data_IF_116307001547
#
_entry.id   IF_116307001547
#
_cell.length_a   1.000
_cell.length_b   1.000
_cell.length_c   1.000
_cell.angle_alpha   90.00
_cell.angle_beta   90.00
_cell.angle_gamma   90.00
#
_symmetry.space_group_name_H-M   'P 1'
#
loop_
_entity.id
_entity.type
_entity.pdbx_description
1 polymer ?
#
# COMPACT_ATOMS: atom_id res chain seq x y z
N UNK A 1 -10.77 -9.87 -12.81
CA UNK A 1 -9.35 -9.44 -13.11
C UNK A 1 -8.51 -8.39 -12.17
N UNK A 2 -9.04 -7.25 -12.13
CA UNK A 2 -8.69 -6.20 -11.23
C UNK A 2 -7.52 -6.43 -10.00
N UNK A 3 -8.15 -7.17 -9.25
CA UNK A 3 -7.58 -7.40 -7.78
C UNK A 3 -6.03 -8.00 -8.34
N UNK A 4 -6.05 -9.49 -8.45
CA UNK A 4 -5.15 -10.13 -8.73
C UNK A 4 -3.83 -9.67 -9.61
N UNK A 5 -4.36 -8.91 -10.54
CA UNK A 5 -3.49 -7.91 -11.81
C UNK A 5 -2.72 -6.82 -10.79
N UNK A 6 -3.52 -5.99 -9.86
CA UNK A 6 -3.05 -5.37 -9.06
C UNK A 6 -2.29 -6.04 -8.04
N UNK A 7 -2.06 -6.83 -6.95
CA UNK A 7 -1.47 -7.81 -6.47
C UNK A 7 -0.27 -8.26 -7.20
N UNK A 8 -0.40 -8.81 -8.38
CA UNK A 8 0.99 -9.27 -9.34
C UNK A 8 1.81 -8.03 -9.66
N UNK A 9 1.13 -6.93 -10.25
CA UNK A 9 2.10 -5.43 -9.96
C UNK A 9 2.72 -4.97 -9.31
N UNK A 10 1.69 -5.57 -8.02
CA UNK A 10 2.73 -4.78 -6.35
C UNK A 10 3.78 -5.71 -6.17
N UNK A 11 3.53 -6.92 -5.65
CA UNK A 11 4.23 -7.81 -5.77
C UNK A 11 5.64 -7.81 -6.62
N UNK A 12 5.39 -7.79 -8.00
CA UNK A 12 6.82 -7.08 -9.12
C UNK A 12 7.17 -6.08 -8.94
N UNK A 13 6.92 -4.73 -8.65
CA UNK A 13 7.58 -3.48 -8.39
C UNK A 13 7.94 -3.74 -7.19
N UNK A 14 7.75 -3.80 -5.78
CA UNK A 14 8.82 -4.38 -4.71
C UNK A 14 9.98 -5.63 -5.18
N UNK A 15 9.50 -6.59 -5.86
CA UNK A 15 10.52 -7.75 -5.85
C UNK A 15 11.45 -7.22 -6.33
N UNK A 16 11.14 -6.28 -7.58
CA UNK A 16 12.60 -5.38 -8.80
C UNK A 16 12.96 -4.62 -8.13
N UNK A 17 13.17 -4.08 -6.75
CA UNK A 17 13.92 -3.28 -5.68
C UNK A 17 14.66 -4.22 -4.98
N UNK A 18 14.04 -5.13 -4.51
CA UNK A 18 14.08 -5.88 -3.44
C UNK A 18 13.78 -6.79 -3.35
N UNK A 19 14.40 -8.02 -4.28
CA UNK A 19 14.20 -9.39 -4.40
C UNK A 19 14.15 -10.62 -3.09
N UNK A 20 15.11 -10.14 -2.40
CA UNK A 20 14.78 -10.60 -1.01
C UNK A 20 13.93 -10.48 0.04
N UNK A 21 13.62 -9.67 0.06
CA UNK A 21 11.80 -8.96 0.66
C UNK A 21 10.41 -9.31 0.40
N UNK A 22 10.33 -10.06 -1.41
CA UNK A 22 9.44 -10.63 -1.01
C UNK A 22 9.20 -11.95 -2.39
N UNK A 23 8.45 -12.80 -2.27
CA UNK A 23 8.42 -13.67 -3.48
C UNK A 23 8.34 -13.38 -4.55
N UNK A 24 9.00 -14.07 -5.38
CA UNK A 24 8.92 -13.90 -6.70
C UNK A 24 7.64 -13.83 -7.51
N UNK A 25 6.64 -12.86 -7.62
CA UNK A 25 5.66 -13.36 -8.55
C UNK A 25 6.10 -13.60 -10.32
N UNK A 26 5.10 -14.61 -10.28
CA UNK A 26 5.47 -15.76 -11.41
C UNK A 26 4.18 -15.04 -12.80
N UNK A 27 3.06 -14.99 -12.28
CA UNK A 27 1.78 -14.98 -13.58
C UNK A 27 0.34 -14.25 -12.46
N UNK A 28 -0.29 -13.76 -13.84
CA UNK A 28 -1.57 -13.63 -13.05
C UNK A 28 -2.69 -13.72 -14.92
N UNK A 29 -3.64 -14.14 -14.18
CA UNK A 29 -4.56 -14.55 -15.46
C UNK A 29 -5.62 -14.52 -14.82
N UNK A 30 -6.90 -14.73 -16.07
CA UNK A 30 -8.70 -15.48 -15.77
C UNK A 30 -8.54 -16.82 -16.13
N UNK A 31 -9.03 -17.34 -15.95
CA UNK A 31 -9.50 -19.01 -16.16
C UNK A 31 -10.30 -19.08 -17.96
N UNK A 32 -9.67 -20.13 -18.70
CA UNK A 32 -10.15 -19.91 -20.15
C UNK A 32 -11.62 -20.42 -20.10
N UNK A 33 -12.34 -21.68 -19.13
CA UNK A 33 -13.18 -21.81 -19.11
C UNK A 33 -13.79 -21.20 -17.84
N UNK A 34 -13.98 -20.03 -16.92
CA UNK A 34 -14.99 -19.65 -15.88
C UNK A 34 -13.72 -18.03 -16.22
N UNK A 35 -15.22 -17.22 -16.71
CA UNK A 35 -14.37 -15.87 -16.97
C UNK A 35 -14.47 -15.18 -15.72
N UNK A 36 -15.21 -15.11 -15.20
CA UNK A 36 -15.30 -14.53 -13.53
C UNK A 36 -13.96 -15.11 -12.65
N UNK A 37 -13.00 -15.95 -12.53
CA UNK A 37 -12.59 -16.93 -12.33
C UNK A 37 -10.75 -16.27 -12.34
N UNK A 38 -10.49 -15.97 -11.47
CA UNK A 38 -8.91 -15.16 -11.95
C UNK A 38 -8.43 -15.73 -10.90
N UNK A 39 -6.45 -15.71 -11.35
CA UNK A 39 -5.40 -16.42 -10.71
C UNK A 39 -4.16 -15.28 -10.52
N UNK A 40 -3.74 -15.18 -9.43
CA UNK A 40 -2.25 -14.96 -9.15
C UNK A 40 -1.31 -16.51 -8.83
N UNK A 41 0.26 -16.01 -9.30
CA UNK A 41 0.98 -17.47 -9.07
C UNK A 41 2.65 -16.42 -8.56
N UNK A 42 2.68 -17.24 -7.10
CA UNK A 42 3.86 -16.55 -6.72
C UNK A 42 5.12 -17.29 -6.35
N UNK A 43 6.01 -17.52 -6.54
CA UNK A 43 6.77 -17.86 -5.71
C UNK A 43 6.56 -18.89 -4.19
N UNK A 44 6.55 -19.92 -3.98
CA UNK A 44 6.54 -20.73 -2.54
C UNK A 44 7.69 -19.99 -1.88
N UNK A 45 7.56 -19.65 -0.78
CA UNK A 45 8.50 -19.82 0.30
C UNK A 45 7.98 -20.42 1.20
N UNK A 46 8.71 -21.25 2.29
CA UNK A 46 8.92 -21.82 3.32
C UNK A 46 8.73 -20.52 4.54
N UNK A 47 7.79 -20.35 5.07
CA UNK A 47 8.23 -19.43 6.44
C UNK A 47 8.03 -20.30 7.70
N UNK A 48 8.35 -19.66 9.06
CA UNK A 48 8.06 -19.87 10.73
C UNK A 48 7.17 -19.77 11.00
N UNK A 49 6.44 -19.89 12.07
CA UNK A 49 5.32 -18.85 12.75
C UNK A 49 6.17 -18.07 13.48
N UNK A 50 7.29 -17.63 13.50
CA UNK A 50 8.14 -16.40 14.24
C UNK A 50 7.53 -15.07 13.47
N UNK A 51 7.65 -14.34 14.19
CA UNK A 51 7.70 -12.87 13.53
C UNK A 51 8.92 -12.14 13.59
N UNK A 52 9.20 -12.03 12.49
CA UNK A 52 10.80 -10.79 12.09
C UNK A 52 10.70 -9.76 13.58
N UNK A 53 12.16 -9.85 13.38
CA UNK A 53 12.59 -8.85 14.84
C UNK A 53 12.51 -7.00 13.87
N UNK A 54 12.39 -6.65 14.83
CA UNK A 54 11.72 -5.20 14.22
C UNK A 54 13.21 -4.90 13.65
N UNK A 55 14.35 -4.58 14.27
CA UNK A 55 15.15 -4.32 13.64
C UNK A 55 15.53 -4.39 12.31
N UNK A 56 15.26 -5.62 12.15
CA UNK A 56 15.76 -6.08 10.68
C UNK A 56 14.58 -6.06 9.72
N UNK A 57 13.33 -6.24 10.31
CA UNK A 57 12.47 -5.82 9.31
C UNK A 57 12.17 -4.01 9.01
N UNK A 58 12.58 -3.76 10.25
CA UNK A 58 12.90 -1.96 9.80
C UNK A 58 13.94 -1.72 8.95
N UNK A 59 14.68 -2.29 8.87
CA UNK A 59 16.04 -2.34 7.86
C UNK A 59 15.66 -2.98 6.20
N UNK A 60 14.80 -3.63 6.42
CA UNK A 60 14.05 -4.37 4.79
C UNK A 60 13.53 -3.10 4.61
N UNK A 61 12.27 -2.64 5.17
CA UNK A 61 11.44 -1.87 4.84
C UNK A 61 11.74 -0.31 4.37
N UNK A 62 12.99 -0.14 5.25
CA UNK A 62 13.88 1.12 4.45
C UNK A 62 14.27 0.99 3.39
N UNK A 63 14.82 -0.05 3.34
CA UNK A 63 15.36 -0.35 1.59
C UNK A 63 14.85 -0.32 1.10
N UNK A 64 13.76 -0.84 1.38
CA UNK A 64 12.59 -0.57 -0.04
C UNK A 64 12.31 0.54 -0.57
N UNK A 65 11.94 1.50 0.63
CA UNK A 65 11.52 2.71 0.65
C UNK A 65 12.83 3.95 0.23
N UNK A 66 14.23 3.70 0.41
CA UNK A 66 15.20 4.52 -0.01
C UNK A 66 15.09 3.78 -1.57
N UNK A 67 15.71 2.48 -2.23
CA UNK A 67 16.13 2.07 -2.88
C UNK A 67 14.77 2.28 -4.38
N UNK A 68 13.46 2.18 -4.09
CA UNK A 68 12.52 2.44 -4.93
C UNK A 68 12.70 3.69 -5.64
N UNK A 69 12.35 3.95 -6.84
CA UNK A 69 12.02 4.97 -7.50
C UNK A 69 11.11 5.52 -8.29
N UNK A 70 10.12 6.42 -8.48
CA UNK A 70 9.17 6.29 -8.92
C UNK A 70 9.39 6.70 -10.76
N UNK A 71 8.86 6.02 -11.45
CA UNK A 71 8.98 5.98 -12.83
C UNK A 71 8.49 7.16 -13.35
N UNK A 72 7.70 8.45 -12.81
CA UNK A 72 7.24 9.39 -13.23
C UNK A 72 7.81 10.47 -12.37
N UNK A 73 8.10 10.01 -11.09
CA UNK A 73 8.68 11.17 -10.27
C UNK A 73 7.59 11.48 -9.25
N UNK A 74 6.36 11.02 -9.51
CA UNK A 74 5.45 11.39 -8.82
C UNK A 74 4.53 10.71 -7.92
N UNK A 75 3.95 10.70 -6.74
CA UNK A 75 2.74 9.81 -6.17
C UNK A 75 1.72 9.03 -7.27
N UNK A 76 1.10 8.13 -7.01
CA UNK A 76 0.55 6.89 -7.63
C UNK A 76 1.01 5.82 -8.24
N UNK A 77 0.21 5.22 -8.77
CA UNK A 77 0.49 3.88 -9.44
C UNK A 77 0.12 3.65 -10.82
N UNK A 78 0.99 2.60 -11.60
CA UNK A 78 0.74 2.47 -12.74
C UNK A 78 -1.16 2.10 -13.27
N UNK A 79 -1.06 1.05 -12.29
CA UNK A 79 -2.47 0.07 -12.31
C UNK A 79 -3.87 0.53 -10.86
N UNK A 80 -4.66 0.36 -10.65
CA UNK A 80 -5.81 0.18 -9.52
C UNK A 80 -4.84 -0.90 -8.81
N UNK A 81 -4.76 -0.43 -7.64
CA UNK A 81 -4.72 -1.45 -6.53
C UNK A 81 -5.94 -1.64 -5.37
N UNK A 82 -5.56 -2.38 -4.59
CA UNK A 82 -6.64 -3.06 -4.20
C UNK A 82 -6.50 -3.29 -2.67
N UNK A 83 -6.83 -2.09 -1.13
CA UNK A 83 -7.06 -2.95 0.10
C UNK A 83 -8.31 -3.33 0.11
N UNK A 84 -8.10 -4.99 0.62
CA UNK A 84 -9.03 -6.10 0.42
C UNK A 84 -9.90 -6.23 -1.13
N UNK A 85 -11.03 -5.45 -0.58
CA UNK A 85 -11.92 -5.38 -1.92
C UNK A 85 -12.02 -4.16 -2.23
N UNK A 86 -11.73 -2.99 -1.91
CA UNK A 86 -11.62 -1.83 -1.93
C UNK A 86 -10.80 -1.35 -2.91
N UNK A 87 -11.53 -0.53 -4.04
CA UNK A 87 -9.91 0.22 -5.36
C UNK A 87 -9.39 1.51 -4.05
N UNK A 88 -8.33 1.55 -4.52
CA UNK A 88 -7.35 2.31 -3.84
C UNK A 88 -7.17 3.87 -5.16
N UNK A 89 -7.47 4.84 -4.94
CA UNK A 89 -6.67 6.07 -5.45
C UNK A 89 -5.29 5.90 -5.95
N UNK A 90 -5.16 5.93 -7.20
CA UNK A 90 -3.68 5.37 -7.65
C UNK A 90 -3.42 6.39 -8.79
N UNK A 91 -4.31 7.46 -9.51
CA UNK A 91 -3.68 8.21 -10.44
C UNK A 91 -2.20 9.15 -9.57
N UNK A 92 -1.53 9.73 -10.85
CA UNK A 92 -0.60 10.65 -10.58
C UNK A 92 -0.47 11.87 -10.24
N UNK A 93 -0.06 12.30 -8.79
CA UNK A 93 0.03 13.40 -8.84
C UNK A 93 1.57 14.23 -8.11
N UNK A 94 1.68 15.20 -8.42
CA UNK A 94 2.99 15.59 -8.10
C UNK A 94 3.30 16.54 -6.76
N UNK A 95 1.97 16.65 -5.96
CA UNK A 95 2.08 16.66 -4.41
C UNK A 95 1.62 15.43 -3.26
N UNK A 96 2.20 15.41 -2.48
CA UNK A 96 2.18 14.64 -1.52
C UNK A 96 0.42 14.79 -0.75
N UNK A 97 0.28 16.16 -0.39
CA UNK A 97 -1.17 16.65 -0.05
C UNK A 97 -1.67 16.10 -1.01
N UNK A 98 -2.10 16.44 -2.34
CA UNK A 98 -2.67 16.88 -3.06
C UNK A 98 -3.06 14.90 -3.38
N UNK A 99 -1.98 14.30 -3.48
CA UNK A 99 -2.50 12.46 -3.80
C UNK A 99 -3.40 12.07 -2.19
N UNK A 100 -2.82 12.35 -1.15
CA UNK A 100 -3.21 11.64 0.18
C UNK A 100 -5.14 12.38 0.10
N UNK A 101 -4.92 13.68 0.13
CA UNK A 101 -6.56 13.81 -0.10
C UNK A 101 -7.43 13.53 -0.70
N UNK A 102 -6.83 13.17 -2.22
CA UNK A 102 -7.54 12.51 -3.03
C UNK A 102 -8.22 11.13 -2.67
N UNK A 103 -6.77 10.36 -2.53
CA UNK A 103 -7.34 8.87 -1.55
C UNK A 103 -8.07 8.78 -0.27
N UNK A 104 -7.89 9.63 0.48
CA UNK A 104 -9.29 9.97 1.41
C UNK A 104 -10.40 10.38 1.12
N UNK A 105 -10.60 11.14 0.25
CA UNK A 105 -11.89 11.20 -0.49
C UNK A 105 -12.44 10.27 -1.34
N UNK A 106 -11.54 9.63 -2.62
CA UNK A 106 -12.03 8.37 -2.82
C UNK A 106 -12.45 7.44 -1.55
N UNK A 107 -11.93 6.97 -0.37
CA UNK A 107 -12.07 6.17 0.64
C UNK A 107 -13.56 6.41 1.61
N UNK A 108 -13.78 8.01 1.52
CA UNK A 108 -14.81 8.60 2.10
C UNK A 108 -16.12 8.24 0.69
N UNK A 109 -15.93 8.79 -0.28
CA UNK A 109 -16.82 8.65 -1.19
C UNK A 109 -17.50 6.85 -1.34
N UNK A 110 -16.41 6.03 -1.58
CA UNK A 110 -17.19 4.11 -1.20
C UNK A 110 -17.42 4.17 0.13
N UNK A 111 -17.26 4.82 1.43
CA UNK A 111 -18.07 4.50 2.85
C UNK A 111 -19.33 4.91 2.35
N UNK A 112 -19.59 6.15 1.74
CA UNK A 112 -20.92 7.04 1.70
C UNK A 112 -21.90 6.08 0.72
N UNK A 113 -21.07 5.35 -0.34
CA UNK A 113 -21.95 4.87 -1.24
C UNK A 113 -22.62 3.34 -0.88
N UNK A 114 -21.47 2.59 -0.05
CA UNK A 114 -22.02 1.31 1.05
C UNK A 114 -22.53 1.77 1.90
N UNK A 115 -23.03 3.04 2.68
CA UNK A 115 -23.53 3.10 4.51
C UNK A 115 -24.51 4.29 4.20
N UNK A 116 -24.62 4.74 3.02
CA UNK A 116 -25.61 6.32 3.00
C UNK A 116 -24.63 7.45 3.35
N UNK A 117 -25.14 8.53 2.77
CA UNK A 117 -25.14 9.87 3.46
C UNK A 117 -24.84 9.89 4.92
N UNK A 118 -24.51 10.46 6.09
CA UNK A 118 -24.21 10.91 7.16
C UNK A 118 -23.75 12.21 7.29
N UNK A 119 -24.40 13.44 8.53
CA UNK A 119 -24.11 14.66 8.38
C UNK A 119 -22.94 14.52 9.47
N UNK A 120 -22.98 13.77 10.42
CA UNK A 120 -21.70 13.81 10.89
C UNK A 120 -20.18 12.97 10.35
N UNK A 121 -20.00 12.35 9.37
CA UNK A 121 -19.19 12.33 8.13
C UNK A 121 -18.84 13.79 7.51
N UNK A 122 -19.82 14.29 6.87
CA UNK A 122 -19.97 15.62 6.32
C UNK A 122 -19.34 16.24 6.92
N UNK A 123 -19.26 16.53 8.00
CA UNK A 123 -18.82 17.51 8.77
C UNK A 123 -17.45 17.61 9.62
N UNK A 124 -17.12 16.37 9.50
CA UNK A 124 -15.68 15.69 9.82
C UNK A 124 -14.91 15.83 8.43
N UNK A 125 -15.73 15.83 7.01
CA UNK A 125 -14.92 15.55 6.13
C UNK A 125 -14.45 16.54 5.66
N UNK A 126 -15.36 17.92 6.01
CA UNK A 126 -14.97 19.17 5.53
C UNK A 126 -13.69 19.76 6.30
N UNK A 127 -13.97 19.24 7.63
CA UNK A 127 -13.17 19.59 8.62
C UNK A 127 -11.76 19.22 8.25
N UNK A 128 -11.78 17.67 7.60
CA UNK A 128 -10.44 16.93 7.59
C UNK A 128 -9.51 17.44 5.65
N UNK A 129 -10.49 18.12 5.17
CA UNK A 129 -10.30 18.46 4.05
C UNK A 129 -9.78 19.60 3.71
N UNK A 130 -10.39 20.88 4.59
CA UNK A 130 -9.94 22.07 4.67
C UNK A 130 -8.92 22.65 5.70
N UNK A 131 -9.00 21.73 6.38
CA UNK A 131 -7.97 22.14 7.76
C UNK A 131 -6.99 20.99 8.16
N UNK A 132 -7.21 19.34 8.38
CA UNK A 132 -6.46 18.76 8.83
C UNK A 132 -5.01 18.05 7.70
N UNK A 133 -5.87 18.15 6.38
CA UNK A 133 -4.98 17.20 5.59
C UNK A 133 -3.61 18.77 5.16
N UNK A 134 -4.19 20.40 4.83
CA UNK A 134 -3.41 21.06 4.76
C UNK A 134 -2.64 21.29 5.79
N UNK A 135 -2.83 21.63 6.84
CA UNK A 135 -2.20 21.84 8.22
C UNK A 135 -0.74 20.68 8.29
N UNK A 136 -1.14 19.35 7.78
CA UNK A 136 -0.07 18.57 8.57
C UNK A 136 0.50 17.87 7.45
N UNK A 137 0.29 17.86 6.12
CA UNK A 137 1.16 18.01 5.52
C UNK A 137 1.67 18.50 4.52
N UNK A 138 0.44 19.84 3.82
CA UNK A 138 1.68 21.61 3.54
C UNK A 138 3.11 21.56 3.71
N UNK A 139 3.45 21.62 4.93
CA UNK A 139 4.98 22.14 5.31
C UNK A 139 5.63 21.06 5.22
N UNK A 140 5.12 19.75 4.43
CA UNK A 140 6.31 18.84 4.28
C UNK A 140 6.97 18.74 3.06
N UNK A 141 6.57 19.55 2.30
CA UNK A 141 6.73 19.94 0.71
C UNK A 141 6.97 21.31 0.78
N UNK A 142 6.99 22.26 2.18
CA UNK A 142 7.14 23.36 1.93
C UNK A 142 8.90 24.14 2.29
N UNK A 143 9.14 25.89 2.23
CA UNK A 143 10.41 25.84 2.40
C UNK A 143 11.75 25.27 1.83
N UNK A 144 10.97 24.68 0.72
CA UNK A 144 12.17 23.87 -0.89
C UNK A 144 12.24 22.27 -0.18
N UNK A 145 11.37 21.87 0.80
CA UNK A 145 11.62 20.61 1.14
C UNK A 145 10.57 19.87 0.06
N UNK A 146 10.94 18.92 -0.42
CA UNK A 146 10.61 17.53 -1.09
C UNK A 146 10.62 16.01 -0.28
N UNK A 147 8.98 15.99 -0.66
CA UNK A 147 8.85 14.53 -0.26
C UNK A 147 9.13 13.45 -1.30
N UNK A 148 9.89 12.68 -0.81
CA UNK A 148 10.20 11.59 -2.30
C UNK A 148 8.79 10.23 -2.58
N UNK A 149 8.32 10.45 -3.49
CA UNK A 149 7.84 9.28 -3.58
C UNK A 149 8.29 7.78 -3.75
N UNK A 150 7.99 7.05 -2.80
CA UNK A 150 8.86 5.47 -1.98
C UNK A 150 7.24 5.02 -2.46
N UNK A 151 7.82 3.96 -2.97
CA UNK A 151 6.94 2.31 -3.09
C UNK A 151 6.37 1.66 -1.48
N UNK A 152 5.99 1.89 -1.45
CA UNK A 152 5.29 1.31 0.46
C UNK A 152 4.15 0.00 -0.33
N UNK A 153 4.07 -0.70 0.71
CA UNK A 153 3.08 -2.38 0.44
C UNK A 153 2.05 -2.01 0.58
N UNK A 154 1.54 -0.55 0.89
CA UNK A 154 0.07 -0.40 1.28
C UNK A 154 -1.00 -1.44 2.09
N UNK A 155 -0.91 -2.29 2.61
CA UNK A 155 -1.71 -3.18 3.83
C UNK A 155 -0.45 -4.02 4.90
N UNK A 156 0.76 -3.27 5.32
CA UNK A 156 1.33 -3.86 5.61
C UNK A 156 1.06 -4.09 7.20
N UNK A 157 0.74 -5.29 7.89
CA UNK A 157 0.66 -5.98 9.13
C UNK A 157 1.47 -7.06 9.66
N UNK A 158 0.98 -7.93 10.54
CA UNK A 158 1.63 -8.94 11.32
C UNK A 158 1.29 -10.32 10.34
N UNK A 159 0.35 -10.45 9.76
CA UNK A 159 -0.65 -11.28 9.08
C UNK A 159 0.36 -11.51 7.60
N UNK A 160 0.95 -10.15 7.07
CA UNK A 160 1.22 -9.82 5.03
C UNK A 160 2.53 -10.04 5.72
N UNK A 161 3.25 -10.40 6.51
CA UNK A 161 5.00 -10.88 7.09
C UNK A 161 5.28 -11.74 7.82
N UNK A 162 6.43 -12.46 7.31
CA UNK A 162 7.04 -13.45 8.06
C UNK A 162 8.35 -13.56 8.01
N UNK A 163 9.07 -14.37 8.50
CA UNK A 163 10.60 -14.97 8.54
C UNK A 163 10.63 -16.38 7.70
N UNK A 164 11.50 -15.92 6.22
CA UNK A 164 11.69 -17.47 5.82
C UNK A 164 12.75 -17.78 6.32
N UNK A 165 12.34 -19.66 6.14
CA UNK A 165 12.83 -20.48 6.95
C UNK A 165 14.55 -20.99 6.67
N UNK A 166 14.30 -21.08 5.19
CA UNK A 166 15.62 -20.87 4.59
C UNK A 166 16.98 -19.86 5.05
N UNK A 167 16.48 -18.51 4.69
CA UNK A 167 17.49 -17.21 5.04
C UNK A 167 17.16 -16.69 5.93
N UNK A 168 16.24 -16.90 6.99
CA UNK A 168 15.90 -16.17 8.34
C UNK A 168 16.04 -14.99 8.01
N UNK A 169 15.53 -14.52 6.26
CA UNK A 169 15.38 -12.79 6.44
C UNK A 169 13.82 -12.96 6.85
N UNK A 170 13.32 -11.21 6.61
CA UNK A 170 11.97 -11.09 6.43
C UNK A 170 11.27 -10.96 5.17
N UNK A 171 10.51 -11.52 5.15
CA UNK A 171 9.09 -11.45 4.26
C UNK A 171 7.94 -10.71 4.35
N UNK A 172 7.69 -9.93 3.02
CA UNK A 172 6.04 -9.63 3.07
C UNK A 172 5.46 -9.67 1.95
N UNK A 173 4.30 -10.08 1.92
CA UNK A 173 3.24 -10.35 1.19
C UNK A 173 1.96 -9.97 1.18
N UNK A 174 1.14 -10.22 -0.18
CA UNK A 174 0.12 -9.74 -0.50
C UNK A 174 0.02 -8.30 -0.25
N UNK A 175 0.90 -7.48 -1.25
CA UNK A 175 0.75 -6.04 -1.57
C UNK A 175 -0.17 -5.09 -2.36
N UNK A 176 -0.07 -3.96 -1.74
CA UNK A 176 -1.25 -3.41 -2.31
C UNK A 176 -0.42 -2.05 -3.23
N UNK A 177 0.46 -2.50 -3.56
CA UNK A 177 1.55 -0.53 -3.57
C UNK A 177 0.97 0.46 -4.06
N UNK A 178 1.30 1.29 -4.26
CA UNK A 178 1.52 2.60 -4.72
C UNK A 178 2.86 3.10 -4.22
N UNK A 179 3.18 4.69 -4.82
CA UNK A 179 4.65 5.68 -4.82
C UNK A 179 3.53 6.82 -3.69
N UNK A 180 4.18 6.63 -2.32
CA UNK A 180 3.94 7.75 -1.25
C UNK A 180 4.69 8.37 -0.50
N UNK A 181 4.33 9.30 0.53
CA UNK A 181 5.52 9.70 1.74
C UNK A 181 5.73 8.30 2.51
N UNK A 182 7.12 8.01 2.81
CA UNK A 182 7.30 6.63 3.20
C UNK A 182 6.81 6.32 4.75
N UNK A 183 6.20 7.11 5.39
CA UNK A 183 5.40 6.92 6.34
C UNK A 183 4.16 6.58 6.51
N UNK A 184 3.63 6.42 4.91
CA UNK A 184 2.16 5.80 5.04
C UNK A 184 2.17 4.65 5.20
N UNK A 185 3.38 3.91 4.77
CA UNK A 185 3.93 2.13 4.75
C UNK A 185 3.22 1.96 6.65
N UNK A 186 3.61 2.90 7.58
CA UNK A 186 3.45 2.25 9.18
C UNK A 186 1.81 2.81 9.77
N UNK A 187 1.17 3.50 8.83
CA UNK A 187 -0.19 3.91 9.10
C UNK A 187 -1.24 2.47 9.17
N UNK A 188 -0.92 1.57 8.50
CA UNK A 188 -1.54 0.19 8.66
C UNK A 188 -1.41 -0.39 9.85
N UNK A 189 -0.03 -0.56 10.20
CA UNK A 189 -0.40 -1.08 11.26
C UNK A 189 -0.99 -0.79 12.89
N UNK A 190 -0.92 0.71 13.14
CA UNK A 190 -1.77 1.06 13.79
C UNK A 190 -3.17 1.38 13.86
N UNK A 191 -3.86 0.52 12.69
CA UNK A 191 -5.15 0.76 12.08
C UNK A 191 -6.05 -0.46 12.12
N UNK A 192 -4.92 -1.62 12.36
CA UNK A 192 -5.30 -3.31 12.47
C UNK A 192 -5.44 -4.01 13.36
N UNK A 193 -5.30 -3.11 14.61
CA UNK A 193 -5.37 -3.56 15.95
C UNK A 193 -7.12 -3.36 16.01
N UNK A 194 -7.88 -4.40 15.49
CA UNK A 194 -9.58 -4.64 16.01
C UNK A 194 -9.44 -5.61 17.33
N UNK A 195 -9.94 -5.12 18.43
CA UNK A 195 -9.19 -5.64 19.48
C UNK A 195 -10.42 -7.17 19.04
N UNK A 196 -9.48 -8.54 19.18
CA UNK A 196 -9.65 -9.71 19.22
C UNK A 196 -10.75 -9.82 20.96
N UNK A 197 -11.84 -9.97 20.97
CA UNK A 197 -12.66 -10.61 22.11
C UNK A 197 -13.19 -11.60 21.58
#
# INVERSE_FOLDING_TARGET
MNMTKGEFHSMSAMHNVLPEFVPSPIACGTYETIADTHFFLCEFREMTDDMPGPYKFAAFLSALHQKSESPTGKFGFHITTYAGNLPQFVAWEDSWEAFFAKTMRQALDLEIKRRGPSEELDVLSHALFEKVIPRLLRPLESDGQVVKPSLVHGDLWYANAGIDADSDQPLVFDACCFFAHNECSSSYETLAVPHAK
#
